data_IF_769887505267
#
_entry.id   IF_769887505267
#
_cell.length_a   1.000
_cell.length_b   1.000
_cell.length_c   1.000
_cell.angle_alpha   90.00
_cell.angle_beta   90.00
_cell.angle_gamma   90.00
#
_symmetry.space_group_name_H-M   'P 1'
#
loop_
_entity.id
_entity.type
_entity.pdbx_description
1 polymer ?
#
# COMPACT_ATOMS: atom_id res chain seq x y z
N UNK A 1 0.78 0.01 -20.28
CA UNK A 1 0.15 0.25 -19.13
C UNK A 1 -0.74 1.03 -18.99
N UNK A 2 -2.04 0.25 -18.95
CA UNK A 2 -3.61 1.43 -18.70
C UNK A 2 -3.07 1.37 -17.19
N UNK A 3 -3.68 3.27 -17.32
CA UNK A 3 -2.72 3.84 -16.18
C UNK A 3 -4.01 4.11 -15.13
N UNK A 4 -4.61 2.67 -14.36
CA UNK A 4 -5.35 2.07 -13.55
C UNK A 4 -4.75 2.08 -12.35
N UNK A 5 -5.23 2.51 -11.04
CA UNK A 5 -4.69 2.64 -9.99
C UNK A 5 -4.39 0.89 -9.43
N UNK A 6 -4.99 0.03 -9.88
CA UNK A 6 -4.51 -1.51 -9.25
C UNK A 6 -3.07 -1.79 -10.26
N UNK A 7 -3.43 -1.59 -11.26
CA UNK A 7 -1.89 -1.49 -12.76
C UNK A 7 -0.80 -1.37 -11.55
N UNK A 8 -1.03 0.14 -10.74
CA UNK A 8 0.63 0.63 -10.27
C UNK A 8 0.72 -0.27 -9.32
N UNK A 9 -0.44 -0.66 -8.24
CA UNK A 9 0.05 -1.62 -6.94
C UNK A 9 -0.22 -2.86 -7.35
N UNK A 10 -0.27 -3.85 -7.87
CA UNK A 10 0.25 -4.63 -8.93
C UNK A 10 2.21 -4.86 -9.48
N UNK A 11 2.16 -3.86 -10.22
CA UNK A 11 3.54 -3.28 -10.40
C UNK A 11 4.53 -3.30 -9.51
N UNK A 12 4.19 -2.51 -8.40
CA UNK A 12 5.03 -1.96 -7.16
C UNK A 12 5.06 -3.20 -5.82
N UNK A 13 4.09 -4.68 -6.53
CA UNK A 13 3.95 -5.74 -5.58
C UNK A 13 5.55 -6.41 -5.22
N UNK A 14 6.40 -6.28 -3.92
CA UNK A 14 7.08 -6.77 -3.58
C UNK A 14 8.39 -5.63 -3.25
N UNK A 15 7.93 -4.05 -3.89
CA UNK A 15 8.77 -2.83 -3.74
C UNK A 15 7.95 -2.21 -2.20
N UNK A 16 9.16 -1.46 -1.72
CA UNK A 16 8.80 -0.84 -1.03
C UNK A 16 7.70 0.26 -0.80
N UNK A 17 7.22 0.54 -0.06
CA UNK A 17 6.38 2.20 -0.66
C UNK A 17 5.66 2.90 0.47
N UNK A 18 5.22 4.10 0.56
CA UNK A 18 5.14 5.03 1.99
C UNK A 18 3.49 4.93 1.58
N UNK A 19 2.56 4.77 2.47
CA UNK A 19 1.03 5.04 2.33
C UNK A 19 0.95 5.93 3.84
N UNK A 20 -0.18 6.88 3.12
CA UNK A 20 -0.09 8.11 3.91
C UNK A 20 -1.90 8.29 4.31
N UNK A 21 -1.92 7.56 5.47
CA UNK A 21 -3.44 7.66 6.08
C UNK A 21 -4.20 8.98 6.34
N UNK A 22 -5.37 9.13 6.45
CA UNK A 22 -6.31 10.31 7.07
C UNK A 22 -6.20 10.82 8.25
N UNK A 23 -5.86 10.40 9.21
CA UNK A 23 -5.27 11.06 10.46
C UNK A 23 -3.57 11.56 10.25
N UNK A 24 -3.17 11.12 8.87
CA UNK A 24 -2.05 12.13 8.89
C UNK A 24 -0.62 11.39 9.11
N UNK A 25 -0.69 10.24 10.02
CA UNK A 25 0.35 9.05 9.94
C UNK A 25 0.78 8.54 8.32
N UNK A 26 2.09 8.06 8.32
CA UNK A 26 2.43 7.70 7.48
C UNK A 26 3.13 5.88 7.25
N UNK A 27 3.22 4.90 6.55
CA UNK A 27 3.63 3.78 7.11
C UNK A 27 4.59 3.69 5.92
N UNK A 28 5.79 3.05 6.24
CA UNK A 28 6.75 2.43 4.90
C UNK A 28 7.06 0.83 5.10
N UNK A 29 6.87 0.07 4.14
CA UNK A 29 7.16 -1.18 3.82
C UNK A 29 6.88 -2.00 3.02
N UNK A 30 7.49 -3.10 2.55
CA UNK A 30 7.67 -3.83 1.51
C UNK A 30 5.89 -3.95 0.93
N UNK A 31 5.46 -3.57 -0.21
CA UNK A 31 3.95 -4.24 -0.32
C UNK A 31 3.61 -5.64 -0.83
N UNK A 32 3.49 -6.30 0.24
CA UNK A 32 3.01 -8.07 0.07
C UNK A 32 1.61 -8.34 -0.56
N UNK A 33 0.65 -7.35 -0.39
CA UNK A 33 -0.50 -7.83 -1.01
C UNK A 33 -1.52 -6.22 -1.28
N UNK A 34 -2.40 -6.85 -1.73
CA UNK A 34 -3.64 -5.80 -2.38
C UNK A 34 -4.93 -6.47 -2.38
N UNK A 35 -6.08 -5.01 -2.36
CA UNK A 35 -7.67 -5.65 -3.36
C UNK A 35 -7.90 -4.75 -3.95
N UNK A 36 -8.88 -4.93 -4.42
CA UNK A 36 -9.89 -3.83 -5.33
C UNK A 36 -10.41 -2.68 -4.56
N UNK A 37 -10.70 -3.14 -3.19
CA UNK A 37 -10.85 -2.02 -1.75
C UNK A 37 -9.81 -1.43 -1.41
N UNK A 38 -8.41 -1.34 -2.35
CA UNK A 38 -7.10 -1.22 -1.55
C UNK A 38 -6.87 -0.83 0.03
N UNK A 39 -7.13 -2.10 -0.15
CA UNK A 39 -6.67 -2.69 1.53
C UNK A 39 -4.61 -3.09 0.78
N UNK A 40 -4.38 -2.98 1.68
CA UNK A 40 -2.71 -3.32 1.48
C UNK A 40 -2.19 -3.97 2.67
N UNK A 41 -1.08 -5.12 2.67
CA UNK A 41 -0.51 -5.75 3.33
C UNK A 41 1.05 -5.14 3.42
N UNK A 42 1.78 -4.53 4.29
CA UNK A 42 2.82 -3.89 3.78
C UNK A 42 3.36 -4.70 5.20
N UNK A 43 4.75 -5.32 4.27
CA UNK A 43 5.39 -6.24 5.38
C UNK A 43 7.00 -5.57 5.92
N UNK A 44 7.50 -5.11 7.22
CA UNK A 44 8.61 -4.44 7.23
C UNK A 44 9.24 -5.51 8.69
N UNK A 45 10.61 -6.23 8.21
CA UNK A 45 11.22 -6.67 8.87
C UNK A 45 10.61 -7.84 9.47
N UNK A 46 10.18 -7.66 10.91
CA UNK A 46 9.80 -8.65 11.79
C UNK A 46 8.07 -8.45 11.64
N UNK A 47 6.96 -7.75 11.36
CA UNK A 47 6.06 -7.45 11.69
C UNK A 47 5.20 -7.02 10.10
N UNK A 48 3.91 -7.29 10.07
CA UNK A 48 3.14 -8.00 8.83
C UNK A 48 1.64 -6.65 9.38
N UNK A 49 1.83 -5.58 8.60
CA UNK A 49 0.59 -4.06 9.33
C UNK A 49 -0.63 -4.68 8.02
N UNK A 50 -1.88 -4.47 8.13
CA UNK A 50 -2.72 -5.10 7.04
C UNK A 50 -3.56 -3.40 7.57
N UNK A 51 -3.39 -2.56 5.78
CA UNK A 51 -3.58 -1.33 6.35
C UNK A 51 -5.21 -1.20 5.49
N UNK A 52 -6.22 -0.32 6.19
CA UNK A 52 -7.31 -0.63 5.65
C UNK A 52 -7.76 0.34 3.79
N UNK A 53 -7.86 0.16 3.03
CA UNK A 53 -8.62 0.99 1.93
C UNK A 53 -9.28 2.44 2.01
N UNK A 54 -10.21 1.95 2.75
CA UNK A 54 -10.96 3.35 3.17
C UNK A 54 -10.26 4.72 4.58
N UNK A 55 -9.07 4.47 4.80
CA UNK A 55 -8.06 4.80 5.25
C UNK A 55 -7.04 6.04 4.57
N UNK A 56 -6.68 5.09 3.29
CA UNK A 56 -5.26 5.42 2.18
C UNK A 56 -5.86 6.96 1.94
N UNK A 57 -4.93 7.52 2.05
CA UNK A 57 -4.81 8.98 1.27
C UNK A 57 -4.08 8.81 -0.15
N UNK A 58 -2.87 8.30 -0.01
CA UNK A 58 -1.63 8.45 -1.10
C UNK A 58 -0.99 7.11 -0.48
N UNK A 59 -0.59 6.53 -1.78
CA UNK A 59 0.65 6.00 -2.27
C UNK A 59 1.48 5.94 -2.89
N UNK A 60 2.76 6.20 -2.58
CA UNK A 60 3.64 6.27 -2.91
C UNK A 60 4.73 5.13 -3.19
N UNK A 61 4.70 4.53 -4.37
CA UNK A 61 5.40 3.77 -4.85
C UNK A 61 7.27 3.79 -4.82
#
# INVERSE_FOLDING_TARGET
>A
MSGRPLDVLEASLGEEVTVRLKGGEEYVGDLSGYDQHMNLVLEDDQDTTIIRGDNVVSINP
#
